data_IF_376596419528
#
_entry.id   IF_376596419528
#
_cell.length_a   1.000
_cell.length_b   1.000
_cell.length_c   1.000
_cell.angle_alpha   90.00
_cell.angle_beta   90.00
_cell.angle_gamma   90.00
#
_symmetry.space_group_name_H-M   'P 1'
#
loop_
_entity.id
_entity.type
_entity.pdbx_description
1 polymer ?
#
# COMPACT_ATOMS: atom_id res chain seq x y z
N UNK A 1 12.94 2.29 18.42
CA UNK A 1 12.06 2.52 17.69
C UNK A 1 11.69 1.40 16.91
N UNK A 2 10.36 0.61 16.86
CA UNK A 2 10.04 -0.55 16.16
C UNK A 2 9.38 -0.29 15.05
N UNK A 3 9.67 -1.49 14.11
CA UNK A 3 9.09 -1.50 12.94
C UNK A 3 7.85 -2.65 12.90
N UNK A 4 6.54 -2.91 12.19
CA UNK A 4 6.04 -3.68 12.04
C UNK A 4 5.89 -4.14 10.16
N UNK A 5 6.09 -5.41 9.67
CA UNK A 5 5.89 -5.98 8.84
C UNK A 5 4.57 -6.49 8.42
N UNK A 6 4.41 -5.81 7.34
CA UNK A 6 2.82 -6.14 7.24
C UNK A 6 2.84 -7.38 5.80
N UNK A 7 2.82 -8.56 5.95
CA UNK A 7 2.45 -8.86 5.25
C UNK A 7 1.40 -9.84 4.73
N UNK A 8 1.33 -9.53 3.49
CA UNK A 8 -0.23 -9.64 2.76
C UNK A 8 -0.08 -10.08 1.69
N UNK A 9 -1.33 -11.11 1.10
CA UNK A 9 -1.74 -11.72 0.02
C UNK A 9 -3.27 -11.92 -0.34
N UNK A 10 -3.99 -11.67 -1.94
CA UNK A 10 -4.48 -11.34 -2.24
C UNK A 10 -5.05 -12.67 -2.19
N UNK A 11 -7.00 -12.62 -1.89
CA UNK A 11 -7.66 -14.05 -1.94
C UNK A 11 -8.23 -14.03 -3.36
N UNK A 12 -7.81 -14.77 -4.34
CA UNK A 12 -8.76 -15.02 -5.77
C UNK A 12 -8.67 -13.90 -6.83
N UNK A 13 -7.45 -13.77 -6.65
CA UNK A 13 -6.77 -12.05 -7.39
C UNK A 13 -7.84 -12.04 -8.63
N UNK A 14 -8.27 -13.09 -9.27
CA UNK A 14 -8.87 -12.86 -10.66
C UNK A 14 -10.34 -12.13 -10.72
N UNK A 15 -11.19 -12.77 -9.50
CA UNK A 15 -12.19 -12.08 -8.91
C UNK A 15 -12.16 -10.90 -8.10
N UNK A 16 -11.70 -10.31 -7.66
CA UNK A 16 -11.41 -8.82 -6.59
C UNK A 16 -10.41 -7.90 -7.16
N UNK A 17 -10.12 -8.13 -8.53
CA UNK A 17 -9.52 -7.09 -9.48
C UNK A 17 -9.86 -5.98 -9.31
N UNK A 18 -10.65 -5.18 -8.98
CA UNK A 18 -11.18 -4.03 -9.04
C UNK A 18 -10.23 -3.05 -7.50
N UNK A 19 -10.97 -4.07 -6.54
CA UNK A 19 -10.65 -3.99 -5.15
C UNK A 19 -9.31 -4.13 -5.03
N UNK A 20 -8.56 -4.71 -6.00
CA UNK A 20 -6.71 -5.06 -5.59
C UNK A 20 -6.58 -3.61 -6.17
N UNK A 21 -6.91 -3.31 -7.75
CA UNK A 21 -6.34 -2.01 -7.58
C UNK A 21 -6.58 -0.73 -6.96
N UNK A 22 -7.61 -0.69 -6.42
CA UNK A 22 -7.89 0.53 -5.58
C UNK A 22 -6.80 0.17 -4.20
N UNK A 23 -6.80 -1.18 -3.97
CA UNK A 23 -5.57 -0.83 -2.70
C UNK A 23 -4.22 -1.08 -2.78
N UNK A 24 -3.66 -0.98 -4.28
CA UNK A 24 -2.42 -0.97 -4.97
C UNK A 24 -2.42 1.03 -4.60
N UNK A 25 -3.28 1.24 -5.54
CA UNK A 25 -3.80 2.82 -5.73
C UNK A 25 -3.52 3.51 -4.15
N UNK A 26 -3.40 2.66 -3.00
CA UNK A 26 -3.81 3.67 -1.99
C UNK A 26 -2.31 3.33 -1.45
N UNK A 27 -1.76 2.45 -1.37
CA UNK A 27 -0.39 1.82 -0.89
C UNK A 27 1.06 3.03 -2.39
N UNK A 28 0.90 2.79 -2.86
CA UNK A 28 1.79 3.06 -4.36
C UNK A 28 1.33 4.74 -4.82
N UNK A 29 0.51 4.49 -4.45
CA UNK A 29 -0.41 6.31 -5.31
C UNK A 29 -0.27 5.83 -6.99
N UNK A 30 -0.81 6.97 -7.82
CA UNK A 30 -0.89 6.63 -9.24
C UNK A 30 -1.09 8.08 -10.16
N UNK A 31 -1.17 7.70 -11.13
CA UNK A 31 -0.75 8.88 -11.96
C UNK A 31 -1.95 8.56 -13.38
N UNK A 32 -2.35 9.85 -12.96
CA UNK A 32 -3.52 10.00 -13.99
C UNK A 32 -3.16 10.71 -15.13
N UNK A 33 -3.19 10.43 -16.66
CA UNK A 33 -3.14 11.23 -17.62
C UNK A 33 -4.39 11.65 -18.31
N UNK A 34 -4.76 12.90 -19.38
CA UNK A 34 -5.87 13.31 -19.79
C UNK A 34 -5.32 14.10 -20.86
N UNK A 35 -5.83 13.98 -22.00
CA UNK A 35 -5.23 14.75 -23.18
C UNK A 35 -6.41 16.20 -23.22
N UNK A 36 -5.75 16.84 -23.50
CA UNK A 36 -6.17 18.81 -23.73
C UNK A 36 -5.90 19.13 -25.08
N UNK A 37 -6.27 20.19 -25.58
CA UNK A 37 -6.00 21.04 -26.87
C UNK A 37 -4.81 21.53 -27.07
N UNK A 38 -3.99 21.70 -25.67
CA UNK A 38 -2.83 22.05 -26.03
C UNK A 38 -1.81 20.88 -25.27
N UNK A 39 -1.88 19.42 -25.41
CA UNK A 39 -1.23 18.42 -25.30
C UNK A 39 -1.87 17.25 -23.72
N UNK A 40 -0.48 16.72 -24.33
CA UNK A 40 -1.20 15.69 -22.99
C UNK A 40 -0.21 16.07 -21.61
N UNK A 41 -1.53 16.41 -20.35
CA UNK A 41 -1.48 16.59 -19.30
C UNK A 41 -1.52 15.67 -17.90
N UNK A 42 -0.43 15.54 -17.26
CA UNK A 42 -0.98 14.16 -16.60
C UNK A 42 -0.31 14.71 -14.92
N UNK A 43 -1.20 14.07 -13.66
CA UNK A 43 -1.26 14.49 -12.12
C UNK A 43 -0.72 13.25 -11.49
N UNK A 44 0.16 13.47 -10.57
CA UNK A 44 0.22 12.44 -9.94
C UNK A 44 -0.65 12.35 -8.30
N UNK A 45 -1.35 11.59 -8.03
CA UNK A 45 -1.50 11.10 -6.57
C UNK A 45 -0.69 9.92 -5.81
N UNK A 46 -0.38 10.60 -4.54
CA UNK A 46 0.98 10.36 -3.82
C UNK A 46 0.23 8.94 -3.10
N UNK A 47 1.22 7.94 -2.97
CA UNK A 47 0.34 6.85 -1.97
C UNK A 47 0.48 6.99 -0.79
N UNK A 48 0.33 5.57 0.09
CA UNK A 48 1.03 6.35 1.56
C UNK A 48 2.68 5.64 1.53
N UNK A 49 3.29 4.96 0.72
CA UNK A 49 4.33 4.87 0.88
C UNK A 49 5.18 6.03 0.22
N UNK A 50 4.40 6.89 -0.19
CA UNK A 50 5.23 8.44 -0.71
C UNK A 50 4.97 9.15 0.25
N UNK A 51 4.69 9.22 1.09
CA UNK A 51 3.59 10.46 2.26
C UNK A 51 4.00 10.05 3.50
N UNK A 52 4.96 8.85 3.87
CA UNK A 52 5.30 8.58 5.24
C UNK A 52 6.64 8.08 5.16
N UNK A 53 7.55 8.84 6.15
CA UNK A 53 9.04 8.32 6.14
C UNK A 53 9.27 7.06 6.81
N UNK A 54 10.22 6.31 6.39
CA UNK A 54 10.68 5.17 6.78
C UNK A 54 9.87 3.86 6.36
N UNK A 55 8.67 4.21 5.79
CA UNK A 55 7.91 3.30 5.01
C UNK A 55 8.02 2.46 3.93
N UNK A 56 8.47 1.25 3.76
CA UNK A 56 9.13 0.58 2.37
C UNK A 56 8.29 -0.76 1.95
N UNK A 57 8.25 -0.96 1.24
CA UNK A 57 8.04 -1.73 0.79
C UNK A 57 9.02 -2.88 0.34
N UNK A 58 9.32 -3.26 1.19
CA UNK A 58 10.16 -4.54 0.58
C UNK A 58 9.74 -5.92 0.00
N UNK A 59 9.03 -6.21 -0.29
CA UNK A 59 8.69 -6.95 -1.55
C UNK A 59 7.34 -6.54 -1.93
N UNK A 60 6.66 -7.27 -3.44
CA UNK A 60 5.47 -7.36 -3.50
C UNK A 60 4.19 -7.93 -2.94
N UNK A 61 4.51 -8.23 -1.64
CA UNK A 61 3.40 -8.51 -0.68
C UNK A 61 3.79 -8.41 0.41
N UNK A 62 4.81 -7.34 0.99
CA UNK A 62 5.56 -6.94 2.22
C UNK A 62 5.94 -5.40 2.12
N UNK A 63 5.18 -5.25 3.57
CA UNK A 63 5.35 -3.65 3.74
C UNK A 63 6.05 -3.31 5.21
N UNK A 64 7.04 -2.92 5.10
CA UNK A 64 8.01 -2.41 6.40
C UNK A 64 7.31 -0.97 6.93
N UNK A 65 6.78 -0.82 7.95
CA UNK A 65 5.80 0.09 8.73
C UNK A 65 6.17 0.43 9.81
N UNK A 66 7.15 1.54 9.93
CA UNK A 66 7.13 2.08 11.72
C UNK A 66 5.89 2.12 12.43
N UNK A 67 6.22 2.34 14.08
CA UNK A 67 5.27 2.12 14.68
C UNK A 67 4.51 3.53 14.33
N UNK A 68 5.04 4.56 14.65
CA UNK A 68 4.09 5.85 14.28
C UNK A 68 3.39 5.81 13.05
N UNK A 69 2.94 4.92 12.54
CA UNK A 69 2.36 5.06 11.53
C UNK A 69 1.51 3.39 11.19
N UNK A 70 1.48 2.81 12.12
CA UNK A 70 0.77 1.43 11.85
C UNK A 70 -0.61 1.53 11.85
N UNK A 71 -1.19 2.53 12.97
CA UNK A 71 -2.50 2.95 12.88
C UNK A 71 -2.95 3.16 11.22
N UNK A 72 -2.14 3.86 10.49
CA UNK A 72 -2.90 4.27 9.26
C UNK A 72 -3.09 3.14 7.94
N UNK A 73 -1.71 2.32 8.53
CA UNK A 73 -1.22 0.87 7.71
C UNK A 73 -2.48 -0.02 7.86
N UNK A 74 -2.69 -0.41 9.63
CA UNK A 74 -3.76 -0.73 10.43
C UNK A 74 -4.98 -1.19 9.56
N UNK A 75 -5.51 0.45 9.34
CA UNK A 75 -7.02 1.16 8.69
C UNK A 75 -7.00 0.64 7.46
N UNK A 76 -6.21 0.71 6.66
CA UNK A 76 -6.20 0.47 5.22
C UNK A 76 -6.67 -1.02 4.94
N UNK A 77 -6.17 -1.34 5.70
CA UNK A 77 -5.46 -3.39 5.50
C UNK A 77 -6.32 -3.98 6.35
N UNK A 78 -7.90 -3.47 6.92
CA UNK A 78 -9.12 -3.81 7.62
C UNK A 78 -9.88 -3.27 6.78
N UNK A 79 -9.41 -2.46 5.81
CA UNK A 79 -10.65 -2.05 4.87
C UNK A 79 -11.03 -2.98 3.44
N UNK A 80 -9.99 -3.82 3.63
CA UNK A 80 -9.40 -5.11 2.61
C UNK A 80 -9.00 -5.80 2.43
N UNK A 81 -9.32 -6.24 4.29
CA UNK A 81 -9.60 -7.55 4.68
C UNK A 81 -10.58 -8.46 3.95
N UNK A 82 -11.75 -8.47 3.27
CA UNK A 82 -12.34 -9.09 2.47
C UNK A 82 -11.43 -9.85 1.05
N UNK A 83 -10.85 -8.96 0.81
CA UNK A 83 -10.22 -9.67 -0.49
C UNK A 83 -9.22 -9.71 -0.21
N UNK A 84 -7.88 -10.09 1.12
CA UNK A 84 -6.84 -10.32 1.82
C UNK A 84 -6.69 -10.89 2.40
N UNK A 85 -5.58 -12.21 2.42
CA UNK A 85 -5.00 -12.54 4.04
C UNK A 85 -3.90 -11.65 4.85
N UNK A 86 -3.67 -11.51 5.70
CA UNK A 86 -2.93 -10.13 6.21
C UNK A 86 -2.50 -11.01 7.55
N UNK A 87 -0.81 -10.76 7.59
CA UNK A 87 -0.26 -11.14 9.05
C UNK A 87 0.58 -9.74 9.01
N UNK A 88 -0.03 -9.61 10.62
CA UNK A 88 1.20 -8.56 11.22
C UNK A 88 2.39 -8.96 12.00
N UNK A 89 3.63 -8.54 11.77
CA UNK A 89 4.64 -9.25 12.96
C UNK A 89 5.65 -7.87 13.05
N UNK A 90 5.87 -7.48 14.34
CA UNK A 90 6.80 -6.69 15.13
C UNK A 90 8.13 -7.18 15.06
N UNK A 91 8.95 -6.24 14.37
CA UNK A 91 10.07 -6.52 14.10
C UNK A 91 11.28 -6.14 15.53
N UNK A 92 11.85 -7.13 15.62
CA UNK A 92 13.04 -7.47 16.98
C UNK A 92 14.15 -7.36 16.42
N UNK A 93 14.39 -7.44 15.48
CA UNK A 93 16.10 -7.50 15.29
C UNK A 93 15.72 -7.53 13.86
N UNK A 94 16.94 -6.64 13.39
CA UNK A 94 17.49 -6.92 11.54
C UNK A 94 18.79 -7.16 11.95
N UNK A 95 18.60 -8.28 10.94
CA UNK A 95 20.27 -9.05 10.85
C UNK A 95 21.17 -8.59 9.36
#
# INVERSE_FOLDING_TARGET
>A
MYSYLFLYDCKRARQTNARRVAFTKEIYGYSYSWKTKSGLKQKRKQGLLDQYEGVEAVSDSAILVPEDYYGIFEKLFQEYNDIMNLRIFRVTEEV
#
